data_IF_965657675262
#
_entry.id   IF_965657675262
#
_cell.length_a   1.000
_cell.length_b   1.000
_cell.length_c   1.000
_cell.angle_alpha   90.00
_cell.angle_beta   90.00
_cell.angle_gamma   90.00
#
_symmetry.space_group_name_H-M   'P 1'
#
loop_
_entity.id
_entity.type
_entity.pdbx_description
1 polymer ?
#
# COMPACT_ATOMS: atom_id res chain seq x y z
N UNK A 1 5.03 -10.70 -5.37
CA UNK A 1 5.05 -9.46 -6.08
C UNK A 1 6.51 -8.99 -5.97
N UNK A 2 7.40 -8.70 -6.79
CA UNK A 2 8.75 -8.02 -6.83
C UNK A 2 8.30 -6.44 -6.48
N UNK A 3 9.45 -6.14 -5.65
CA UNK A 3 9.44 -4.41 -4.89
C UNK A 3 9.17 -3.45 -6.24
N UNK A 4 9.90 -3.78 -7.39
CA UNK A 4 9.55 -2.69 -8.72
C UNK A 4 8.02 -2.62 -8.84
N UNK A 5 7.41 -3.78 -9.47
CA UNK A 5 5.62 -3.99 -9.17
C UNK A 5 5.11 -3.53 -7.87
N UNK A 6 5.41 -3.31 -7.23
CA UNK A 6 4.96 -2.66 -5.88
C UNK A 6 5.00 -1.04 -5.97
N UNK A 7 6.11 -0.60 -6.23
CA UNK A 7 6.31 0.75 -6.46
C UNK A 7 5.07 1.58 -7.53
N UNK A 8 5.00 0.28 -8.73
CA UNK A 8 4.26 0.91 -9.93
C UNK A 8 2.84 0.95 -9.68
N UNK A 9 2.47 -0.06 -8.82
CA UNK A 9 1.24 -0.41 -8.10
C UNK A 9 0.70 1.23 -7.63
N UNK A 10 1.52 1.38 -6.57
CA UNK A 10 1.27 2.39 -5.60
C UNK A 10 1.31 3.74 -6.34
N UNK A 11 1.81 3.70 -7.66
CA UNK A 11 1.74 4.87 -8.45
C UNK A 11 0.33 5.02 -9.26
N UNK A 12 -0.14 3.50 -9.61
CA UNK A 12 -1.24 3.55 -10.38
C UNK A 12 -2.50 3.56 -9.31
N UNK A 13 -2.97 3.65 -8.12
CA UNK A 13 -3.67 3.92 -7.33
C UNK A 13 -3.33 5.39 -6.61
N UNK A 14 -2.86 5.89 -7.00
CA UNK A 14 -1.99 7.40 -6.24
C UNK A 14 -1.95 7.39 -4.80
N UNK A 15 -1.25 6.27 -4.33
CA UNK A 15 -0.67 6.45 -2.98
C UNK A 15 0.73 6.12 -2.72
N UNK A 16 1.30 7.41 -1.99
CA UNK A 16 2.37 7.25 -1.41
C UNK A 16 2.83 5.70 -0.40
N UNK A 17 4.37 5.53 -0.18
CA UNK A 17 4.26 4.46 0.24
C UNK A 17 4.35 4.66 2.24
N UNK A 18 4.47 6.05 2.16
CA UNK A 18 4.15 6.43 3.67
C UNK A 18 2.66 6.28 4.04
N UNK A 19 1.84 6.73 3.30
CA UNK A 19 0.55 6.48 3.30
C UNK A 19 -0.11 5.14 3.53
N UNK A 20 0.49 4.81 2.54
CA UNK A 20 -0.24 3.11 2.20
C UNK A 20 0.66 2.16 3.57
N UNK A 21 1.58 2.82 3.94
CA UNK A 21 2.30 1.79 5.37
C UNK A 21 1.63 2.20 6.75
N UNK A 22 0.87 3.18 6.85
CA UNK A 22 0.07 4.11 7.68
C UNK A 22 -1.55 3.20 8.14
N UNK A 23 -1.93 3.27 6.51
CA UNK A 23 -2.93 1.98 6.38
C UNK A 23 -3.30 0.43 6.70
N UNK A 24 -2.00 0.15 6.29
CA UNK A 24 -1.72 -1.30 6.85
C UNK A 24 -0.99 -1.75 8.31
N UNK A 25 -0.78 -0.49 9.04
CA UNK A 25 -0.19 -0.55 9.96
C UNK A 25 1.34 -1.22 10.26
N UNK A 26 2.12 -0.44 9.21
CA UNK A 26 3.53 -1.19 9.11
C UNK A 26 4.54 0.21 9.26
N UNK A 27 5.93 -0.70 10.14
CA UNK A 27 6.41 0.45 9.67
C UNK A 27 7.04 1.10 8.40
N UNK A 28 7.40 2.31 8.59
CA UNK A 28 7.39 3.31 7.05
C UNK A 28 8.57 2.17 6.15
N UNK A 29 9.65 2.15 7.10
CA UNK A 29 11.01 1.87 6.31
C UNK A 29 10.66 0.12 6.10
N UNK A 30 10.02 -0.16 5.99
CA UNK A 30 9.42 -1.86 5.81
C UNK A 30 10.18 -2.22 4.35
N UNK A 31 9.03 -1.39 3.90
CA UNK A 31 9.55 -1.77 2.15
C UNK A 31 10.86 -1.19 1.71
N UNK A 32 11.36 -0.31 2.15
CA UNK A 32 12.81 0.35 1.34
C UNK A 32 14.03 -0.61 2.08
N UNK A 33 14.06 -0.92 3.61
CA UNK A 33 14.66 -1.58 4.41
C UNK A 33 14.89 -3.14 3.86
N UNK A 34 13.12 -3.85 3.88
CA UNK A 34 13.41 -5.64 3.95
C UNK A 34 13.10 -5.98 2.59
N UNK A 35 12.33 -5.60 2.30
CA UNK A 35 11.14 -5.87 0.81
C UNK A 35 11.73 -5.73 -0.37
N UNK A 36 12.42 -4.16 -0.38
CA UNK A 36 13.66 -4.04 -1.47
C UNK A 36 14.93 -4.61 -1.39
N UNK A 37 15.25 -5.18 -0.39
CA UNK A 37 16.81 -5.90 0.38
C UNK A 37 16.72 -7.85 -0.69
N UNK A 38 15.24 -8.31 -0.52
CA UNK A 38 14.60 -9.19 -0.51
C UNK A 38 13.88 -9.32 -2.15
N UNK A 39 13.66 -8.27 -2.82
CA UNK A 39 13.16 -7.89 -3.88
C UNK A 39 11.97 -8.56 -4.06
N UNK A 40 11.29 -9.04 -2.89
CA UNK A 40 9.96 -9.40 -2.49
C UNK A 40 9.28 -9.16 -1.69
N UNK A 41 7.71 -8.71 -1.96
CA UNK A 41 6.74 -7.72 -1.04
C UNK A 41 5.79 -9.49 -0.49
N UNK A 42 5.58 -9.26 0.56
CA UNK A 42 4.34 -10.25 1.53
C UNK A 42 3.23 -10.27 0.65
N UNK A 43 3.19 -11.59 0.57
CA UNK A 43 1.98 -12.12 -0.09
C UNK A 43 0.53 -11.53 -0.12
N UNK A 44 0.37 -11.08 1.32
CA UNK A 44 -0.94 -10.34 2.08
C UNK A 44 -0.62 -8.70 1.48
N UNK A 45 0.71 -8.46 1.18
CA UNK A 45 0.32 -7.32 1.25
C UNK A 45 0.18 -6.91 -0.32
N UNK A 46 0.44 -7.91 -1.35
CA UNK A 46 0.16 -7.71 -2.73
C UNK A 46 -1.47 -7.89 -3.14
N UNK A 47 -1.93 -8.49 -2.14
CA UNK A 47 -3.32 -9.23 -2.34
C UNK A 47 -4.32 -7.63 -2.04
N UNK A 48 -3.74 -6.98 -1.15
CA UNK A 48 -4.52 -5.81 -0.84
C UNK A 48 -3.97 -4.96 -1.73
N UNK A 49 -3.09 -4.27 -2.21
CA UNK A 49 -2.44 -3.82 -3.70
C UNK A 49 -3.83 -3.99 -4.73
N UNK A 50 -3.79 -5.75 -4.79
CA UNK A 50 -4.74 -5.82 -6.31
C UNK A 50 -6.05 -5.45 -5.47
N UNK A 51 -6.65 -5.70 -4.32
CA UNK A 51 -7.98 -5.47 -4.15
C UNK A 51 -8.17 -3.79 -4.47
N UNK A 52 -7.30 -3.15 -3.79
CA UNK A 52 -7.48 -1.63 -4.42
C UNK A 52 -7.20 -0.83 -5.53
N UNK A 53 -6.31 -1.68 -6.24
CA UNK A 53 -6.66 -1.14 -7.93
C UNK A 53 -7.31 -1.41 -8.35
N UNK A 54 -8.31 -2.59 -7.90
CA UNK A 54 -9.44 -3.02 -8.95
C UNK A 54 -10.72 -2.32 -8.42
N UNK A 55 -9.94 -1.55 -7.02
CA UNK A 55 -11.87 -0.66 -6.24
C UNK A 55 -11.95 0.58 -7.53
N UNK A 56 -13.29 0.80 -7.61
CA UNK A 56 -13.15 2.11 -8.26
C UNK A 56 -13.11 3.50 -7.24
N UNK A 57 -12.41 4.15 -8.45
CA UNK A 57 -11.76 5.60 -7.58
C UNK A 57 -12.33 6.04 -6.63
N UNK A 58 -13.50 6.25 -6.87
CA UNK A 58 -14.64 7.00 -5.61
C UNK A 58 -14.91 6.38 -4.22
N UNK A 59 -14.82 5.35 -4.47
CA UNK A 59 -14.78 4.07 -3.21
C UNK A 59 -13.02 3.98 -2.28
N UNK A 60 -12.01 3.89 -3.57
CA UNK A 60 -11.15 4.06 -2.80
C UNK A 60 -10.70 4.95 -2.29
N UNK A 61 -10.98 5.86 -2.81
CA UNK A 61 -10.54 6.95 -2.02
C UNK A 61 -11.28 7.60 -1.05
N UNK A 62 -12.70 7.07 -0.68
CA UNK A 62 -13.26 6.94 0.46
C UNK A 62 -12.49 6.00 1.52
N UNK A 63 -12.39 4.70 1.07
CA UNK A 63 -11.62 3.96 1.63
C UNK A 63 -10.03 4.48 2.65
N UNK A 64 -9.56 4.45 1.17
CA UNK A 64 -8.28 5.66 2.12
C UNK A 64 -8.46 6.71 3.30
N UNK A 65 -9.30 7.25 3.00
CA UNK A 65 -9.88 8.36 4.16
C UNK A 65 -10.32 8.14 4.97
N UNK A 66 -10.92 6.89 5.08
CA UNK A 66 -11.42 6.19 6.50
C UNK A 66 -10.53 5.86 7.33
N UNK A 67 -9.80 4.75 6.67
CA UNK A 67 -8.44 4.50 7.01
C UNK A 67 -7.65 5.11 7.71
N UNK A 68 -7.18 6.15 7.20
CA UNK A 68 -6.07 7.11 7.78
C UNK A 68 -7.30 7.73 8.65
N UNK A 69 -8.06 7.62 8.64
CA UNK A 69 -9.17 8.83 10.39
C UNK A 69 -8.84 7.89 11.27
N UNK A 70 -9.19 6.53 10.69
CA UNK A 70 -9.10 5.57 11.64
C UNK A 70 -7.75 5.10 12.84
N UNK A 71 -6.73 5.57 11.77
CA UNK A 71 -5.11 4.93 12.08
C UNK A 71 -4.60 6.71 13.04
N UNK A 72 -5.51 7.24 13.16
CA UNK A 72 -4.99 9.07 13.63
C UNK A 72 -5.83 8.95 15.00
N UNK A 73 -6.54 8.14 15.37
CA UNK A 73 -7.60 8.19 16.57
C UNK A 73 -7.02 6.60 17.43
#
# INVERSE_FOLDING_TARGET
MNYSTYKDKLKLININGVTFSKILDFHKDTPSSLWKKKNEIPKTISVVLELLEKMPEDERVLFIHHKLKEAEN
#
